data_IF_409313616122
#
_entry.id   IF_409313616122
#
_cell.length_a   1.000
_cell.length_b   1.000
_cell.length_c   1.000
_cell.angle_alpha   90.00
_cell.angle_beta   90.00
_cell.angle_gamma   90.00
#
_symmetry.space_group_name_H-M   'P 1'
#
loop_
_entity.id
_entity.type
_entity.pdbx_description
1 polymer ?
#
# COMPACT_ATOMS: atom_id res chain seq x y z
N UNK A 1 -16.86 4.25 13.33
CA UNK A 1 -16.16 4.93 12.26
C UNK A 1 -16.03 4.42 10.37
N UNK A 2 -16.85 4.91 9.61
CA UNK A 2 -17.09 4.35 8.18
C UNK A 2 -15.66 3.64 7.89
N UNK A 3 -16.40 2.44 7.71
CA UNK A 3 -15.02 1.44 7.28
C UNK A 3 -14.25 1.86 5.92
N UNK A 4 -12.86 2.36 5.41
CA UNK A 4 -12.32 2.50 4.53
C UNK A 4 -12.22 1.76 3.26
N UNK A 5 -12.45 2.54 2.31
CA UNK A 5 -12.69 1.66 1.04
C UNK A 5 -11.53 1.16 0.47
N UNK A 6 -10.87 -0.52 0.81
CA UNK A 6 -9.93 -0.99 -0.17
C UNK A 6 -9.92 -0.96 -1.88
N UNK A 7 -9.05 -0.35 -2.64
CA UNK A 7 -9.28 -0.23 -4.03
C UNK A 7 -9.20 -1.32 -4.66
N UNK A 8 -9.59 -1.43 -5.83
CA UNK A 8 -9.66 -2.65 -6.79
C UNK A 8 -8.48 -2.86 -7.34
N UNK A 9 -8.61 -3.98 -8.14
CA UNK A 9 -7.54 -4.45 -8.82
C UNK A 9 -7.32 -4.07 -10.31
N UNK A 10 -7.40 -3.32 -11.44
CA UNK A 10 -6.66 -3.37 -12.45
C UNK A 10 -5.82 -2.96 -13.23
N UNK A 11 -5.94 -2.31 -14.81
CA UNK A 11 -4.77 -2.09 -14.98
C UNK A 11 -4.32 -0.69 -14.95
N UNK A 12 -5.15 0.59 -14.42
CA UNK A 12 -4.65 1.96 -14.56
C UNK A 12 -4.17 2.00 -12.71
N UNK A 13 -4.45 0.78 -12.21
CA UNK A 13 -4.29 0.75 -10.71
C UNK A 13 -2.88 0.45 -10.18
N UNK A 14 -1.85 1.31 -9.35
CA UNK A 14 -0.72 0.67 -8.89
C UNK A 14 -0.55 -0.79 -8.77
N UNK A 15 0.72 -1.60 -8.67
CA UNK A 15 1.01 -2.65 -8.95
C UNK A 15 2.84 -3.03 -7.97
N UNK A 16 2.81 -3.63 -7.11
CA UNK A 16 3.88 -4.14 -6.97
C UNK A 16 4.73 -4.69 -7.97
N UNK A 17 5.91 -4.17 -7.50
CA UNK A 17 6.48 -4.39 -8.67
C UNK A 17 8.06 -5.67 -7.74
N UNK A 18 9.06 -6.15 -8.80
CA UNK A 18 10.35 -6.20 -8.14
C UNK A 18 10.97 -5.88 -7.31
N UNK A 19 10.97 -4.82 -6.96
CA UNK A 19 12.00 -3.79 -5.89
C UNK A 19 11.00 -3.89 -5.01
N UNK A 20 9.95 -3.40 -5.10
CA UNK A 20 8.90 -3.45 -3.81
C UNK A 20 8.66 -4.77 -3.07
N UNK A 21 8.94 -6.34 -4.25
CA UNK A 21 9.08 -7.43 -3.38
C UNK A 21 9.91 -7.58 -2.74
N UNK A 22 11.76 -7.27 -3.52
CA UNK A 22 12.51 -7.14 -2.89
C UNK A 22 12.63 -6.87 -1.52
N UNK A 23 12.45 -6.01 -1.19
CA UNK A 23 12.29 -5.10 -0.25
C UNK A 23 11.38 -5.60 0.70
N UNK A 24 10.16 -6.27 0.60
CA UNK A 24 9.29 -6.94 1.55
C UNK A 24 10.20 -8.05 2.08
N UNK A 25 10.94 -8.84 1.13
CA UNK A 25 11.63 -10.17 1.26
C UNK A 25 12.88 -9.45 2.36
N UNK A 26 13.57 -8.87 2.29
CA UNK A 26 14.65 -8.31 2.85
C UNK A 26 14.40 -7.75 4.41
N UNK A 27 12.86 -7.12 4.19
CA UNK A 27 12.43 -6.13 5.47
C UNK A 27 11.67 -6.49 6.50
N UNK A 28 11.12 -7.59 5.58
CA UNK A 28 9.95 -8.69 6.60
C UNK A 28 8.65 -7.67 6.46
N UNK A 29 7.56 -8.71 6.30
CA UNK A 29 5.96 -7.81 6.34
C UNK A 29 5.88 -7.01 7.45
N UNK A 30 6.44 -7.23 8.85
CA UNK A 30 5.87 -6.79 9.95
C UNK A 30 6.67 -4.99 10.30
N UNK A 31 7.72 -5.19 9.66
CA UNK A 31 8.67 -4.18 9.49
C UNK A 31 8.14 -3.13 8.56
N UNK A 32 7.38 -3.77 7.16
CA UNK A 32 6.89 -2.73 6.48
C UNK A 32 5.15 -2.29 6.80
N UNK A 33 4.95 -2.66 7.84
CA UNK A 33 3.80 -2.20 8.52
C UNK A 33 3.63 -1.33 9.56
N UNK A 34 5.31 -1.26 10.36
CA UNK A 34 5.78 -0.56 11.33
C UNK A 34 6.21 1.05 10.46
N UNK A 35 6.62 0.69 8.89
CA UNK A 35 6.73 2.26 8.13
C UNK A 35 5.64 2.29 7.94
N UNK A 36 4.79 2.03 7.60
CA UNK A 36 3.67 2.39 7.36
C UNK A 36 2.62 3.31 8.10
N UNK A 37 2.84 2.79 9.54
CA UNK A 37 2.61 3.45 10.49
C UNK A 37 3.24 4.66 10.44
N UNK A 38 4.29 4.47 10.77
CA UNK A 38 5.12 5.77 10.64
C UNK A 38 5.46 6.72 10.00
N UNK A 39 4.52 6.28 8.46
CA UNK A 39 4.77 7.36 7.70
C UNK A 39 3.22 8.26 7.68
N UNK A 40 2.53 7.36 8.17
CA UNK A 40 0.56 7.75 7.67
C UNK A 40 1.02 9.10 9.10
N UNK A 41 1.45 8.22 10.53
CA UNK A 41 1.76 9.19 11.95
C UNK A 41 2.11 10.53 11.26
N UNK A 42 3.70 10.83 10.79
CA UNK A 42 4.76 11.47 10.19
C UNK A 42 3.39 12.56 9.37
N UNK A 43 3.58 12.07 8.44
CA UNK A 43 2.64 12.48 6.99
C UNK A 43 1.22 13.30 6.96
N UNK A 44 0.68 12.28 7.61
CA UNK A 44 -0.96 12.58 8.05
C UNK A 44 -1.80 13.26 8.76
N UNK A 45 -1.11 13.01 10.38
CA UNK A 45 -1.52 13.13 11.87
C UNK A 45 -2.19 14.87 11.65
N UNK A 46 -1.29 15.70 11.19
CA UNK A 46 -1.33 16.81 11.47
C UNK A 46 -1.57 17.80 9.84
N UNK A 47 -2.41 18.20 10.14
CA UNK A 47 -2.99 19.32 8.33
C UNK A 47 -2.19 19.89 7.73
N UNK A 48 -0.87 20.76 8.03
CA UNK A 48 0.40 21.01 7.34
C UNK A 48 1.37 19.78 7.60
N UNK A 49 1.23 18.94 7.71
CA UNK A 49 2.48 17.90 7.60
C UNK A 49 3.32 18.22 6.39
N UNK A 50 4.84 18.32 6.24
CA UNK A 50 5.94 18.14 5.59
C UNK A 50 5.73 17.13 4.85
N UNK A 51 6.13 17.36 3.46
CA UNK A 51 5.62 16.35 2.04
C UNK A 51 6.60 15.12 2.03
N UNK A 52 7.22 14.54 3.06
CA UNK A 52 8.17 12.87 2.38
C UNK A 52 7.31 12.44 2.30
N UNK A 53 7.18 11.88 1.27
CA UNK A 53 6.35 10.99 0.75
C UNK A 53 7.18 9.74 0.76
N UNK A 54 7.55 8.59 1.19
CA UNK A 54 8.62 7.87 0.94
C UNK A 54 8.93 7.62 -0.78
N UNK A 55 10.41 7.31 -1.01
CA UNK A 55 10.70 7.57 -2.17
C UNK A 55 10.47 6.13 -3.21
N UNK A 56 10.31 6.40 -4.46
CA UNK A 56 9.99 5.50 -5.62
C UNK A 56 10.81 4.19 -5.20
N UNK A 57 10.10 2.49 -5.23
CA UNK A 57 11.03 1.33 -4.41
C UNK A 57 10.10 1.37 -2.63
N UNK A 58 9.62 1.71 -2.91
CA UNK A 58 9.08 1.26 -0.95
C UNK A 58 7.51 1.02 -1.79
N UNK A 59 7.10 -0.51 -1.09
CA UNK A 59 5.65 -0.86 -0.98
C UNK A 59 4.73 -0.09 -0.33
N UNK A 60 4.93 0.90 0.44
CA UNK A 60 4.25 1.84 1.03
C UNK A 60 4.15 3.17 0.50
N UNK A 61 4.88 3.54 -0.85
CA UNK A 61 4.40 4.90 -1.67
C UNK A 61 3.28 4.11 -2.17
N UNK A 62 3.40 3.22 -3.36
CA UNK A 62 2.77 2.16 -4.12
C UNK A 62 1.16 2.37 -2.83
N UNK A 63 0.95 1.78 -1.98
CA UNK A 63 0.03 1.42 -1.19
C UNK A 63 -0.97 2.88 -0.66
N UNK A 64 0.14 3.80 -0.67
CA UNK A 64 -0.71 5.64 -0.61
C UNK A 64 -1.28 6.32 -1.77
N UNK A 65 -0.44 5.69 -3.31
CA UNK A 65 -1.50 6.16 -4.17
C UNK A 65 -2.41 5.16 -4.52
N UNK A 66 -2.40 4.01 -4.40
CA UNK A 66 -3.85 3.21 -4.94
C UNK A 66 -4.69 3.36 -3.74
N UNK A 67 -4.68 3.57 -2.81
CA UNK A 67 -5.67 3.94 -1.23
C UNK A 67 -5.96 5.30 -1.27
N UNK A 68 -5.81 6.50 -2.58
CA UNK A 68 -5.56 7.77 -2.28
C UNK A 68 -5.82 8.54 -0.89
N UNK A 69 -4.22 8.48 0.09
CA UNK A 69 -4.46 8.35 1.30
C UNK A 69 -2.74 9.07 1.07
N UNK A 70 -2.52 9.83 0.09
CA UNK A 70 -1.31 10.80 -0.19
C UNK A 70 -0.99 12.05 0.32
N UNK A 71 -2.21 12.52 0.99
CA UNK A 71 -2.46 14.17 1.01
C UNK A 71 -4.14 13.77 2.33
N UNK A 72 -4.89 15.34 3.34
CA UNK A 72 -5.63 15.31 3.68
C UNK A 72 -6.59 15.21 2.55
N UNK A 73 -6.50 16.29 1.73
CA UNK A 73 -7.91 16.13 0.60
C UNK A 73 -8.01 14.93 -0.08
N UNK A 74 -7.26 13.90 -0.58
CA UNK A 74 -7.39 12.86 -0.66
C UNK A 74 -8.13 11.98 -0.08
N UNK A 75 -7.67 11.78 1.49
CA UNK A 75 -8.31 11.55 2.55
C UNK A 75 -10.26 11.80 2.66
N UNK A 76 -10.15 13.02 2.38
CA UNK A 76 -11.42 14.07 2.34
C UNK A 76 -12.43 13.35 1.36
N UNK A 77 -11.46 12.93 -0.10
CA UNK A 77 -12.83 12.94 -1.44
C UNK A 77 -13.02 11.53 -1.28
N UNK A 78 -12.24 10.40 -0.95
CA UNK A 78 -12.26 9.12 -0.52
C UNK A 78 -13.15 8.73 0.59
N UNK A 79 -12.58 9.18 1.35
CA UNK A 79 -12.88 8.51 2.99
C UNK A 79 -13.89 9.44 3.74
N UNK A 80 -14.02 10.41 3.36
CA UNK A 80 -14.52 11.63 3.95
C UNK A 80 -14.32 11.88 5.40
N UNK A 81 -13.07 11.75 5.35
CA UNK A 81 -11.74 12.45 6.85
C UNK A 81 -11.80 13.59 6.20
N UNK A 82 -12.01 14.84 7.34
CA UNK A 82 -12.25 15.81 7.52
C UNK A 82 -10.72 16.69 7.46
N UNK A 83 -10.14 17.40 6.50
CA UNK A 83 -8.78 18.10 6.74
C UNK A 83 -8.66 19.10 7.62
N UNK A 84 -9.26 19.99 7.95
CA UNK A 84 -8.78 20.56 8.93
C UNK A 84 -8.62 20.14 10.07
N UNK A 85 -8.66 18.96 10.94
CA UNK A 85 -8.55 18.56 12.35
C UNK A 85 -7.68 17.57 12.00
N UNK A 86 -6.72 17.82 13.00
CA UNK A 86 -6.02 16.45 13.29
C UNK A 86 -6.62 15.35 13.15
N UNK A 87 -5.84 14.09 12.83
CA UNK A 87 -6.20 12.40 12.91
C UNK A 87 -6.26 12.36 14.15
N UNK A 88 -7.85 11.26 14.56
CA UNK A 88 -7.12 10.68 15.72
C UNK A 88 -6.49 9.40 15.87
N UNK A 89 -5.90 9.08 16.44
CA UNK A 89 -5.71 7.68 16.79
C UNK A 89 -6.48 6.37 15.88
N UNK A 90 -7.52 6.55 16.16
CA UNK A 90 -8.59 5.60 15.18
C UNK A 90 -8.65 5.94 13.51
N UNK A 91 -8.43 6.99 13.22
CA UNK A 91 -8.16 7.07 11.81
C UNK A 91 -6.79 6.94 11.71
N UNK A 92 -6.07 6.98 12.05
CA UNK A 92 -4.30 6.48 11.84
C UNK A 92 -4.41 5.36 11.51
N UNK A 93 -5.07 4.62 12.54
CA UNK A 93 -4.70 3.12 12.61
C UNK A 93 -5.90 2.74 11.46
N UNK A 94 -7.02 3.33 11.09
CA UNK A 94 -8.30 2.60 9.66
C UNK A 94 -7.21 3.12 8.35
N UNK A 95 -6.15 3.89 8.51
CA UNK A 95 -5.47 4.15 7.54
C UNK A 95 -4.26 3.35 7.50
N UNK A 96 -3.27 3.11 8.43
CA UNK A 96 -2.69 1.96 8.58
C UNK A 96 -3.10 0.68 8.26
N UNK A 97 -4.25 0.46 8.84
CA UNK A 97 -4.55 -1.06 8.05
C UNK A 97 -5.39 -0.74 6.97
N UNK A 98 -5.98 0.09 6.07
CA UNK A 98 -5.68 0.51 4.99
C UNK A 98 -4.69 -0.06 3.66
N UNK A 99 -3.57 0.82 3.77
CA UNK A 99 -2.66 0.04 3.57
C UNK A 99 -1.48 -0.82 3.66
N UNK A 100 -1.77 -1.42 4.68
CA UNK A 100 -1.16 -3.17 4.99
C UNK A 100 -1.82 -3.89 4.22
N UNK A 101 -3.58 -3.97 4.67
CA UNK A 101 -4.46 -4.56 3.28
C UNK A 101 -4.09 -4.73 2.37
N UNK A 102 -3.39 -3.38 1.76
CA UNK A 102 -3.51 -3.60 0.08
C UNK A 102 -2.10 -4.05 -0.60
N UNK A 103 -1.03 -3.44 0.50
CA UNK A 103 0.45 -4.45 0.51
C UNK A 103 0.24 -5.73 0.58
N UNK A 104 -0.33 -6.29 1.47
CA UNK A 104 -0.53 -7.98 1.54
C UNK A 104 -1.53 -8.71 0.49
N UNK A 105 -2.54 -8.44 0.53
CA UNK A 105 -3.23 -8.37 -1.09
C UNK A 105 -2.65 -8.50 -2.39
N UNK A 106 -1.39 -7.53 -2.76
CA UNK A 106 -0.98 -7.43 -3.68
C UNK A 106 0.06 -8.28 -3.79
N UNK A 107 0.89 -8.42 -2.81
CA UNK A 107 2.21 -9.37 -2.56
C UNK A 107 1.46 -10.77 -2.95
N UNK A 108 0.33 -11.43 -2.24
CA UNK A 108 -0.31 -12.34 -2.48
C UNK A 108 -0.54 -13.08 -3.99
N UNK A 109 -0.68 -11.51 -4.90
CA UNK A 109 -1.38 -11.58 -6.21
C UNK A 109 0.34 -11.81 -7.02
N UNK A 110 0.83 -11.07 -6.70
CA UNK A 110 2.96 -11.35 -7.42
C UNK A 110 2.91 -12.52 -6.81
N UNK A 111 2.87 -13.21 -5.81
CA UNK A 111 2.56 -14.89 -5.71
C UNK A 111 2.38 -15.99 -6.49
N UNK A 112 1.05 -15.22 -6.89
CA UNK A 112 0.25 -16.41 -7.58
C UNK A 112 1.01 -16.09 -8.85
N UNK A 113 0.65 -14.82 -9.62
CA UNK A 113 1.43 -14.79 -10.68
C UNK A 113 2.93 -14.90 -11.37
N UNK A 114 3.46 -15.19 -9.81
CA UNK A 114 4.80 -15.83 -10.23
C UNK A 114 5.25 -17.13 -10.60
N UNK A 115 4.15 -17.80 -9.82
CA UNK A 115 3.81 -19.19 -9.36
C UNK A 115 3.58 -19.67 -11.57
N UNK A 116 2.46 -19.04 -11.04
CA UNK A 116 1.71 -19.30 -13.01
C UNK A 116 2.87 -19.14 -14.06
N UNK A 117 3.65 -18.20 -13.82
CA UNK A 117 4.40 -18.35 -14.98
C UNK A 117 5.87 -19.17 -14.90
N UNK A 118 5.89 -20.24 -13.51
CA UNK A 118 6.76 -20.70 -13.52
C UNK A 118 6.07 -21.95 -14.18
N UNK A 119 4.99 -22.47 -13.42
CA UNK A 119 4.39 -23.82 -14.24
C UNK A 119 4.31 -23.61 -16.07
N UNK A 120 3.75 -22.58 -16.33
CA UNK A 120 4.04 -22.47 -17.79
C UNK A 120 5.10 -22.46 -18.20
N UNK A 121 6.24 -22.28 -17.87
CA UNK A 121 7.81 -22.53 -18.28
C UNK A 121 8.30 -23.58 -18.11
N UNK A 122 7.97 -24.43 -17.16
CA UNK A 122 8.12 -25.85 -16.85
C UNK A 122 7.56 -26.58 -18.26
N UNK A 123 5.94 -26.38 -18.19
CA UNK A 123 5.12 -27.15 -19.53
C UNK A 123 5.73 -27.34 -20.30
N UNK A 124 6.24 -25.47 -20.79
CA UNK A 124 7.12 -25.52 -21.77
C UNK A 124 8.23 -26.31 -22.93
N UNK A 125 9.01 -26.33 -21.15
CA UNK A 125 10.45 -26.98 -21.79
C UNK A 125 9.97 -28.67 -21.59
N UNK A 126 9.03 -29.17 -20.80
CA UNK A 126 8.83 -30.48 -20.73
C UNK A 126 7.78 -31.22 -21.68
N UNK A 127 7.48 -30.15 -22.87
CA UNK A 127 6.64 -30.43 -24.43
C UNK A 127 8.01 -30.29 -24.98
N UNK A 128 8.98 -29.79 -25.15
CA UNK A 128 10.05 -29.93 -25.87
C UNK A 128 11.17 -31.68 -25.86
#
# INVERSE_FOLDING_TARGET
>A
MRKLKLPGRDKTRPRLDENDIRLIKEQGMDKIKDDAERIVERKLKEPESDPMIPTAGNPVYKAMHACNATSREQLFMSHRIQPEKELTDAQIESVKNLLTRWIVREYNFYREEEREKQIKLRDFYSRR
#
